data_IF_995975425665
#
_entry.id   IF_995975425665
#
_cell.length_a   1.000
_cell.length_b   1.000
_cell.length_c   1.000
_cell.angle_alpha   90.00
_cell.angle_beta   90.00
_cell.angle_gamma   90.00
#
_symmetry.space_group_name_H-M   'P 1'
#
loop_
_entity.id
_entity.type
_entity.pdbx_description
1 polymer ?
#
# COMPACT_ATOMS: atom_id res chain seq x y z
N UNK A 1 2.09 -7.52 1.36
CA UNK A 1 2.55 -5.69 1.29
C UNK A 1 3.64 -6.25 -0.01
N UNK A 2 3.56 -5.28 -1.32
CA UNK A 2 4.53 -4.98 -1.76
C UNK A 2 5.48 -4.53 -1.41
N UNK A 3 6.73 -4.93 -1.95
CA UNK A 3 7.42 -3.98 -1.13
C UNK A 3 8.50 -2.82 -2.01
N UNK A 4 8.06 -1.88 -0.88
CA UNK A 4 8.52 -0.58 -2.01
C UNK A 4 10.06 -0.41 -2.05
N UNK A 5 11.18 -0.74 -1.38
CA UNK A 5 12.22 -0.52 -1.68
C UNK A 5 12.93 -1.03 -2.87
N UNK A 6 11.98 -1.93 -3.61
CA UNK A 6 11.94 -1.96 -5.38
C UNK A 6 11.54 -0.74 -6.41
N UNK A 7 10.89 -0.25 -5.44
CA UNK A 7 10.54 1.40 -6.32
C UNK A 7 11.42 2.05 -6.12
N UNK A 8 12.13 2.24 -4.82
CA UNK A 8 12.98 3.38 -4.72
C UNK A 8 14.43 3.00 -5.46
N UNK A 9 14.75 1.85 -5.54
CA UNK A 9 15.96 1.16 -6.40
C UNK A 9 15.51 1.67 -7.87
N UNK A 10 14.14 1.58 -8.31
CA UNK A 10 13.83 1.32 -9.46
C UNK A 10 14.20 3.06 -9.70
N UNK A 11 13.59 4.10 -9.29
CA UNK A 11 13.54 5.73 -8.92
C UNK A 11 14.63 6.16 -8.51
N UNK A 12 16.05 5.33 -8.42
CA UNK A 12 16.98 5.92 -8.22
C UNK A 12 16.96 6.58 -6.88
N UNK A 13 16.07 6.43 -6.41
CA UNK A 13 16.00 7.66 -5.08
C UNK A 13 16.40 6.89 -3.90
N UNK A 14 16.94 7.59 -2.80
CA UNK A 14 16.88 7.75 -1.40
C UNK A 14 15.97 6.08 -0.04
N UNK A 15 15.66 5.55 0.38
CA UNK A 15 14.50 5.30 1.09
C UNK A 15 15.16 4.81 2.40
N UNK A 16 14.38 5.68 3.55
CA UNK A 16 14.21 4.91 5.29
C UNK A 16 13.61 4.15 5.21
N UNK A 17 13.89 2.98 5.84
CA UNK A 17 13.29 1.50 6.71
C UNK A 17 13.21 1.87 8.22
N UNK A 18 12.46 2.65 8.65
CA UNK A 18 12.13 2.75 10.54
C UNK A 18 12.33 1.20 10.93
N UNK A 19 12.83 0.90 11.95
CA UNK A 19 12.90 0.15 12.90
C UNK A 19 11.19 0.04 14.29
N UNK A 20 11.20 1.25 14.44
CA UNK A 20 9.99 1.64 15.58
C UNK A 20 9.69 2.69 15.01
N UNK A 21 8.58 3.19 15.65
CA UNK A 21 7.80 4.95 15.93
C UNK A 21 8.68 5.81 16.25
N UNK A 22 10.15 5.75 16.84
CA UNK A 22 10.69 6.84 17.28
C UNK A 22 11.71 7.50 16.08
N UNK A 23 12.31 5.87 15.30
CA UNK A 23 12.77 6.20 13.97
C UNK A 23 11.56 6.90 13.17
N UNK A 24 10.91 6.07 12.77
CA UNK A 24 9.62 6.52 11.83
C UNK A 24 9.79 8.55 12.04
N UNK A 25 9.62 8.55 13.53
CA UNK A 25 8.98 10.27 13.81
C UNK A 25 10.66 11.16 13.04
N UNK A 26 11.79 10.32 13.70
CA UNK A 26 13.20 11.02 13.59
C UNK A 26 13.28 11.20 11.72
N UNK A 27 12.91 10.26 11.31
CA UNK A 27 13.46 9.75 9.79
C UNK A 27 12.56 10.24 8.59
N UNK A 28 11.50 11.10 9.12
CA UNK A 28 10.73 11.88 8.12
C UNK A 28 11.60 13.05 8.23
N UNK A 29 12.07 13.72 9.59
CA UNK A 29 12.35 15.28 9.37
C UNK A 29 14.00 14.93 8.70
N UNK A 30 14.66 13.54 9.15
CA UNK A 30 15.91 13.77 7.56
C UNK A 30 15.59 13.44 6.56
N UNK A 31 14.62 13.16 6.28
CA UNK A 31 14.10 12.71 4.46
C UNK A 31 14.11 14.10 4.07
N UNK A 32 12.95 15.02 5.08
CA UNK A 32 12.78 16.74 4.47
C UNK A 32 14.03 17.11 3.68
N UNK A 33 15.00 17.02 5.09
CA UNK A 33 16.41 17.80 4.86
C UNK A 33 17.34 16.96 3.57
N UNK A 34 17.10 15.97 3.66
CA UNK A 34 17.91 14.95 2.46
C UNK A 34 17.40 15.43 1.29
N UNK A 35 16.01 15.36 1.01
CA UNK A 35 15.53 16.03 0.19
C UNK A 35 15.15 17.30 -0.10
N UNK A 36 15.54 18.54 0.69
CA UNK A 36 15.65 19.53 0.39
C UNK A 36 17.48 19.87 -0.06
N UNK A 37 18.75 19.40 0.54
CA UNK A 37 19.92 19.15 -0.26
C UNK A 37 20.19 18.59 -1.09
N UNK A 38 19.20 17.47 -1.52
CA UNK A 38 19.74 16.44 -2.62
C UNK A 38 18.84 16.92 -3.90
N UNK A 39 17.77 17.78 -4.16
CA UNK A 39 17.04 17.78 -4.81
C UNK A 39 15.78 16.70 -5.80
N UNK A 40 16.02 15.73 -4.42
CA UNK A 40 15.46 14.34 -5.00
C UNK A 40 14.22 14.12 -4.03
N UNK A 41 13.02 13.07 -4.17
CA UNK A 41 12.13 12.59 -3.86
C UNK A 41 13.12 11.43 -2.71
N UNK A 42 12.52 11.62 -1.52
CA UNK A 42 12.72 10.32 -0.72
C UNK A 42 11.74 9.54 0.26
N UNK A 43 12.11 8.58 0.09
CA UNK A 43 11.12 7.47 0.36
C UNK A 43 10.94 6.70 2.05
N UNK A 44 10.29 7.12 2.70
CA UNK A 44 10.23 6.30 3.92
C UNK A 44 9.21 5.49 3.90
N UNK A 45 9.68 4.50 3.64
CA UNK A 45 8.88 2.81 3.93
C UNK A 45 8.37 2.45 5.24
N UNK A 46 7.07 2.50 4.84
CA UNK A 46 6.31 1.50 6.21
C UNK A 46 5.88 0.62 6.21
N UNK A 47 5.91 -0.92 7.07
CA UNK A 47 5.51 -1.58 6.98
C UNK A 47 4.41 -1.87 7.71
N UNK A 48 3.25 -3.01 7.70
CA UNK A 48 1.77 -3.25 8.46
C UNK A 48 2.11 -2.85 10.16
N UNK A 49 3.35 -3.70 10.69
CA UNK A 49 3.33 -3.91 12.31
C UNK A 49 3.73 -2.32 12.86
N UNK A 50 4.66 -1.27 12.06
CA UNK A 50 4.88 -0.15 12.29
C UNK A 50 3.42 0.54 12.37
N UNK A 51 2.75 0.33 11.19
CA UNK A 51 1.86 1.20 11.20
C UNK A 51 0.34 0.97 11.55
N UNK A 52 0.66 -0.27 12.72
CA UNK A 52 -0.79 -0.69 13.13
C UNK A 52 0.00 -0.74 14.19
N UNK A 53 0.71 -0.25 15.21
CA UNK A 53 1.47 -0.32 16.77
C UNK A 53 1.23 1.08 16.87
N UNK A 54 0.97 1.15 18.32
CA UNK A 54 1.62 2.83 18.77
C UNK A 54 2.28 2.67 20.04
N UNK A 55 3.49 3.70 20.04
CA UNK A 55 4.00 3.53 20.92
C UNK A 55 4.10 5.65 21.24
N UNK A 56 4.62 5.91 22.38
CA UNK A 56 5.19 6.81 22.77
C UNK A 56 6.29 7.35 21.76
N UNK A 57 6.60 8.67 21.61
CA UNK A 57 7.68 9.54 20.65
C UNK A 57 7.77 10.69 21.23
N UNK A 58 9.46 10.83 21.23
CA UNK A 58 9.97 11.71 21.79
C UNK A 58 10.18 12.92 20.86
N UNK A 59 9.67 14.27 20.43
CA UNK A 59 8.68 15.25 19.68
C UNK A 59 9.68 16.25 19.82
N UNK A 60 10.45 16.68 18.90
CA UNK A 60 11.33 18.16 18.80
C UNK A 60 10.43 19.52 18.25
N UNK A 61 11.09 20.13 18.77
CA UNK A 61 10.28 21.51 18.14
C UNK A 61 9.79 21.75 16.83
N UNK A 62 8.69 22.11 16.40
CA UNK A 62 8.77 22.21 14.91
C UNK A 62 9.44 23.33 14.17
N UNK A 63 10.03 22.91 12.78
CA UNK A 63 10.59 23.72 12.09
C UNK A 63 9.92 24.81 11.39
N UNK A 64 10.36 26.19 11.32
CA UNK A 64 9.83 27.43 10.93
C UNK A 64 9.46 26.47 9.56
N UNK A 65 8.41 26.61 8.22
CA UNK A 65 9.07 26.86 6.99
C UNK A 65 9.75 27.70 6.06
N UNK A 66 10.29 26.67 5.26
CA UNK A 66 11.43 27.58 4.33
C UNK A 66 10.68 28.63 3.60
N UNK A 67 11.70 29.75 3.36
CA UNK A 67 10.90 30.75 2.39
C UNK A 67 10.67 30.08 1.28
N UNK A 68 9.87 30.00 0.38
CA UNK A 68 9.14 29.77 -1.37
C UNK A 68 10.69 30.57 -1.81
N UNK A 69 11.39 28.82 -2.36
CA UNK A 69 12.20 30.33 -3.29
C UNK A 69 12.06 29.22 -4.91
N UNK A 70 11.65 29.53 -5.48
CA UNK A 70 10.65 28.86 -6.45
C UNK A 70 12.21 29.27 -8.14
N UNK A 71 12.58 28.45 -8.04
CA UNK A 71 14.07 27.78 -9.65
C UNK A 71 13.37 28.95 -10.74
N UNK A 72 14.07 29.43 -11.54
CA UNK A 72 13.40 30.13 -12.38
C UNK A 72 13.58 29.40 -13.80
N UNK A 73 14.14 27.78 -13.68
CA UNK A 73 14.63 27.44 -14.42
C UNK A 73 13.89 26.26 -15.36
N UNK A 74 12.80 26.91 -15.95
CA UNK A 74 11.85 26.29 -16.46
C UNK A 74 12.05 24.80 -17.07
N UNK A 75 13.09 24.86 -17.44
CA UNK A 75 14.05 23.44 -18.46
C UNK A 75 13.91 22.04 -17.45
N UNK A 76 14.32 22.55 -16.30
CA UNK A 76 14.37 21.71 -15.13
C UNK A 76 13.50 20.57 -14.68
N UNK A 77 12.20 21.45 -14.79
CA UNK A 77 10.81 21.14 -14.62
C UNK A 77 9.79 20.44 -16.03
N UNK A 78 10.40 20.92 -17.10
CA UNK A 78 9.96 20.73 -18.38
C UNK A 78 11.03 19.05 -18.80
N UNK A 79 10.50 17.89 -18.73
CA UNK A 79 10.88 16.74 -19.41
C UNK A 79 10.40 16.73 -21.03
N UNK A 80 11.27 17.92 -21.93
CA UNK A 80 11.30 17.42 -23.22
C UNK A 80 12.38 16.51 -23.43
N UNK A 81 12.18 15.85 -24.61
CA UNK A 81 13.40 14.78 -24.29
C UNK A 81 14.93 15.62 -24.02
N UNK A 82 15.09 16.37 -24.93
CA UNK A 82 16.75 17.22 -24.32
C UNK A 82 17.07 17.07 -23.35
N UNK A 83 15.99 17.79 -22.29
CA UNK A 83 16.04 18.30 -21.29
C UNK A 83 16.13 16.79 -20.01
N UNK A 84 15.47 15.82 -20.54
CA UNK A 84 15.38 14.55 -19.86
C UNK A 84 16.62 13.97 -19.94
N UNK A 85 17.45 13.64 -20.75
CA UNK A 85 18.32 13.02 -20.93
C UNK A 85 19.36 14.09 -19.85
N UNK A 86 19.10 15.37 -19.79
CA UNK A 86 20.17 16.24 -18.86
C UNK A 86 19.61 15.84 -17.41
N UNK A 87 18.57 15.47 -17.02
CA UNK A 87 17.82 15.76 -15.67
C UNK A 87 18.19 13.84 -15.04
N UNK A 88 18.14 13.13 -16.53
CA UNK A 88 19.10 11.42 -16.07
C UNK A 88 19.69 11.42 -15.74
N UNK A 89 21.25 12.57 -16.64
CA UNK A 89 22.45 12.64 -16.15
C UNK A 89 22.85 12.97 -13.99
N UNK A 90 22.28 14.19 -14.21
CA UNK A 90 22.45 14.71 -12.65
C UNK A 90 21.68 13.73 -11.80
N UNK A 91 20.80 12.63 -11.75
CA UNK A 91 19.85 11.76 -11.32
C UNK A 91 21.10 10.73 -11.25
N UNK A 92 22.35 10.47 -12.29
CA UNK A 92 22.96 9.72 -11.70
C UNK A 92 24.26 10.37 -10.95
N UNK A 93 24.71 11.07 -11.14
CA UNK A 93 25.76 11.98 -11.05
C UNK A 93 25.48 11.95 -9.18
N UNK A 94 23.81 11.99 -8.94
CA UNK A 94 23.99 11.68 -7.11
C UNK A 94 24.43 10.38 -6.46
N UNK A 95 24.37 9.40 -7.54
CA UNK A 95 24.24 8.24 -6.91
C UNK A 95 25.70 7.93 -5.74
N UNK A 96 26.59 8.20 -6.60
CA UNK A 96 28.10 7.97 -5.34
C UNK A 96 27.66 8.50 -3.91
N UNK A 97 26.89 9.82 -3.95
CA UNK A 97 26.94 10.50 -2.90
C UNK A 97 25.50 9.95 -2.02
N UNK A 98 24.63 8.97 -2.72
CA UNK A 98 23.74 8.35 -2.02
C UNK A 98 24.08 7.28 -1.33
N UNK A 99 24.96 6.66 -1.92
CA UNK A 99 26.04 5.39 -1.60
C UNK A 99 27.08 5.32 -0.33
N UNK A 100 27.66 6.64 -0.70
CA UNK A 100 28.39 7.70 0.72
C UNK A 100 27.41 7.82 1.95
N UNK A 101 26.09 8.58 1.52
CA UNK A 101 25.44 8.73 2.65
C UNK A 101 24.97 7.54 3.85
N UNK A 102 25.08 5.90 2.69
CA UNK A 102 23.81 5.33 3.07
C UNK A 102 25.18 4.51 4.19
N UNK A 103 26.39 4.25 3.41
CA UNK A 103 27.76 3.83 4.06
C UNK A 103 27.80 4.83 5.55
N UNK A 104 27.58 5.74 5.53
CA UNK A 104 27.76 6.54 6.86
C UNK A 104 26.82 6.70 7.60
N UNK A 105 25.22 6.62 7.14
CA UNK A 105 24.22 6.65 8.11
C UNK A 105 24.54 6.03 9.48
N UNK A 106 23.99 6.58 10.41
CA UNK A 106 24.00 6.34 11.39
C UNK A 106 22.99 5.01 11.98
N UNK A 107 21.81 4.69 10.83
CA UNK A 107 20.51 3.44 10.82
C UNK A 107 21.56 2.76 10.17
N UNK A 108 22.57 2.64 9.38
CA UNK A 108 23.35 1.43 9.03
C UNK A 108 24.64 1.05 9.87
N UNK A 109 24.17 0.02 10.50
CA UNK A 109 25.77 -0.52 11.73
C UNK A 109 25.98 -1.18 11.60
N UNK A 110 27.05 -1.30 11.46
CA UNK A 110 27.92 -2.58 11.42
C UNK A 110 28.79 -3.11 13.00
N UNK A 111 28.75 -4.29 12.92
CA UNK A 111 29.30 -4.64 14.32
C UNK A 111 30.14 -6.33 14.05
N UNK A 112 30.94 -6.14 14.36
CA UNK A 112 31.63 -7.64 13.93
C UNK A 112 32.34 -8.43 15.23
N UNK A 113 31.91 -9.65 15.45
CA UNK A 113 31.86 -10.66 16.11
C UNK A 113 32.65 -11.96 15.63
N UNK A 114 32.11 -12.57 15.82
CA UNK A 114 32.72 -14.29 15.42
C UNK A 114 31.72 -14.39 13.92
N UNK A 115 32.43 -15.42 13.65
CA UNK A 115 32.25 -16.00 12.40
C UNK A 115 30.81 -16.40 11.36
N UNK A 116 29.70 -15.68 12.31
CA UNK A 116 28.22 -16.10 11.97
C UNK A 116 28.00 -14.52 11.99
N UNK A 117 27.60 -14.37 10.65
CA UNK A 117 27.27 -13.21 9.90
C UNK A 117 25.26 -13.09 9.76
N UNK A 118 24.86 -11.99 10.50
CA UNK A 118 23.59 -11.21 9.84
C UNK A 118 23.52 -10.53 9.50
N UNK A 119 22.84 -9.75 8.15
CA UNK A 119 21.77 -8.96 7.99
C UNK A 119 20.57 -8.49 7.92
N UNK A 120 20.02 -7.40 8.83
CA UNK A 120 18.78 -7.19 9.51
C UNK A 120 18.01 -6.13 8.88
N UNK A 121 16.93 -6.28 8.18
CA UNK A 121 16.35 -4.99 7.35
C UNK A 121 15.02 -4.16 8.21
N UNK A 122 15.17 -3.11 8.80
CA UNK A 122 13.73 -2.25 9.48
C UNK A 122 13.54 -3.23 10.71
N UNK A 123 12.02 -3.23 11.02
CA UNK A 123 11.77 -3.67 12.36
C UNK A 123 11.93 -5.23 12.76
N UNK A 124 12.85 -5.99 11.59
CA UNK A 124 13.27 -7.33 11.76
C UNK A 124 14.53 -7.46 12.74
N UNK A 125 15.42 -5.59 12.50
CA UNK A 125 15.99 -5.98 14.07
C UNK A 125 15.72 -6.28 15.16
N UNK A 126 14.28 -5.99 15.21
CA UNK A 126 13.85 -5.97 16.47
C UNK A 126 13.80 -8.13 17.20
N UNK A 127 13.56 -8.11 16.06
CA UNK A 127 13.17 -9.53 16.15
C UNK A 127 14.27 -10.59 15.99
N UNK A 128 15.41 -9.97 15.76
CA UNK A 128 16.83 -10.25 15.96
C UNK A 128 17.36 -10.40 17.15
N UNK A 129 17.33 -8.95 17.97
CA UNK A 129 17.88 -8.83 19.00
C UNK A 129 16.82 -9.59 20.43
N UNK A 130 15.70 -9.51 20.22
CA UNK A 130 14.70 -10.66 21.13
C UNK A 130 15.29 -11.82 21.51
N UNK A 131 16.11 -12.37 20.43
CA UNK A 131 16.98 -13.65 20.43
C UNK A 131 18.16 -13.84 20.67
N UNK A 132 18.80 -12.76 20.68
CA UNK A 132 20.59 -12.30 21.66
C UNK A 132 20.56 -12.51 22.79
N UNK A 133 21.16 -13.11 23.52
CA UNK A 133 21.78 -12.54 24.50
C UNK A 133 23.05 -11.61 24.61
N UNK A 134 23.37 -11.17 25.62
CA UNK A 134 23.97 -9.97 25.76
C UNK A 134 26.35 -10.68 25.42
N UNK A 135 25.99 -11.96 25.35
CA UNK A 135 27.59 -12.58 25.45
C UNK A 135 27.36 -13.16 23.49
N UNK A 136 26.29 -12.68 22.94
CA UNK A 136 26.43 -13.33 21.69
C UNK A 136 27.44 -12.96 20.83
N UNK A 137 27.58 -14.09 19.78
CA UNK A 137 28.75 -14.26 19.18
C UNK A 137 28.43 -13.77 17.67
N UNK A 138 27.23 -13.29 16.88
CA UNK A 138 26.98 -12.99 15.72
C UNK A 138 27.75 -11.61 15.05
N UNK A 139 28.48 -11.24 13.79
CA UNK A 139 28.53 -10.39 13.50
C UNK A 139 27.21 -10.03 12.79
N UNK A 140 26.67 -8.71 13.34
CA UNK A 140 25.61 -8.33 12.74
C UNK A 140 25.95 -6.57 11.94
N UNK A 141 24.74 -6.62 10.67
CA UNK A 141 24.91 -5.30 9.90
C UNK A 141 23.52 -5.18 9.96
N UNK A 142 22.73 -4.09 10.78
CA UNK A 142 21.63 -3.63 10.52
C UNK A 142 21.62 -2.03 9.10
N UNK A 143 20.51 -3.16 8.25
CA UNK A 143 20.10 -1.54 7.20
C UNK A 143 18.74 -0.92 7.33
N UNK A 144 19.04 0.05 7.34
CA UNK A 144 17.79 0.70 7.64
C UNK A 144 17.55 2.34 6.70
N UNK A 145 18.39 2.54 6.00
CA UNK A 145 18.52 3.81 5.03
C UNK A 145 19.38 2.56 3.46
N UNK A 146 18.98 3.41 2.30
CA UNK A 146 18.92 2.72 1.16
C UNK A 146 19.54 3.97 0.49
N UNK A 147 20.14 3.76 -1.04
CA UNK A 147 20.76 2.32 -1.51
C UNK A 147 21.86 1.71 -0.49
N UNK A 148 22.02 0.12 -0.27
CA UNK A 148 22.16 -0.90 0.36
C UNK A 148 24.08 -0.05 0.59
N UNK A 149 24.61 -0.11 1.83
CA UNK A 149 25.88 -0.04 2.03
C UNK A 149 26.93 -1.24 1.46
N UNK A 150 27.28 -0.83 0.50
CA UNK A 150 28.05 -1.96 -0.43
C UNK A 150 29.03 -2.19 0.59
N UNK A 151 29.94 -1.09 0.59
CA UNK A 151 31.50 -1.16 1.41
C UNK A 151 30.65 -2.22 2.95
N UNK A 152 29.99 -1.90 3.69
CA UNK A 152 29.86 -2.56 5.53
C UNK A 152 29.32 -4.18 4.93
N UNK A 153 28.19 -4.19 3.77
CA UNK A 153 28.11 -5.28 3.14
C UNK A 153 29.66 -6.82 3.27
N UNK A 154 30.72 -5.63 2.06
CA UNK A 154 31.61 -6.52 1.60
C UNK A 154 32.56 -6.83 3.02
N UNK A 155 32.45 -5.74 4.09
CA UNK A 155 33.21 -6.32 5.33
C UNK A 155 32.68 -7.38 6.02
N UNK A 156 31.55 -7.56 5.84
CA UNK A 156 30.80 -8.35 6.80
C UNK A 156 31.23 -9.55 6.36
N UNK A 157 30.78 -9.63 4.32
CA UNK A 157 31.22 -10.87 3.89
C UNK A 157 32.31 -11.72 3.65
N UNK A 158 33.17 -10.77 3.59
CA UNK A 158 34.74 -11.35 4.31
C UNK A 158 34.97 -11.97 5.22
N UNK A 159 34.30 -11.30 6.79
CA UNK A 159 34.91 -11.63 7.95
C UNK A 159 34.02 -13.02 8.00
N UNK A 160 32.69 -13.20 7.56
CA UNK A 160 32.02 -14.40 7.72
C UNK A 160 31.75 -15.52 6.95
N UNK A 161 31.42 -16.91 7.33
CA UNK A 161 31.33 -17.82 6.79
C UNK A 161 30.07 -18.53 6.47
N UNK A 162 28.84 -18.04 7.55
CA UNK A 162 27.59 -18.01 7.13
C UNK A 162 27.10 -17.01 7.56
N UNK A 163 26.00 -16.05 6.46
CA UNK A 163 25.40 -15.18 6.49
C UNK A 163 24.13 -15.52 6.49
N UNK A 164 23.12 -14.99 7.12
CA UNK A 164 21.96 -14.81 7.70
C UNK A 164 21.15 -13.76 6.49
N UNK A 165 20.12 -13.88 6.16
CA UNK A 165 19.63 -12.35 5.81
C UNK A 165 18.18 -12.24 6.20
N UNK A 166 17.92 -11.21 7.26
CA UNK A 166 16.50 -10.67 7.73
C UNK A 166 15.75 -10.10 7.43
N UNK A 167 14.99 -9.91 6.20
CA UNK A 167 14.45 -8.83 5.78
C UNK A 167 13.04 -9.23 5.50
N UNK A 168 12.04 -8.29 6.22
CA UNK A 168 10.55 -8.00 5.86
C UNK A 168 9.78 -8.12 4.22
N UNK A 169 9.16 -8.38 3.75
CA UNK A 169 8.88 -8.21 2.22
C UNK A 169 9.57 -9.27 1.54
N UNK A 170 9.89 -9.18 0.42
CA UNK A 170 10.65 -9.30 -0.97
C UNK A 170 12.16 -9.72 -0.04
N UNK A 171 12.87 -10.89 -0.94
CA UNK A 171 14.11 -10.81 -0.42
C UNK A 171 14.97 -10.42 -1.13
N UNK A 172 14.96 -8.57 -1.08
CA UNK A 172 15.77 -7.82 -1.77
C UNK A 172 17.62 -7.73 -1.62
N UNK A 173 17.63 -7.71 -0.25
CA UNK A 173 18.96 -8.03 0.44
C UNK A 173 19.93 -9.20 0.04
N UNK A 174 19.08 -10.19 0.30
CA UNK A 174 19.27 -11.51 -0.15
C UNK A 174 19.60 -12.18 -1.68
N UNK A 175 19.25 -11.49 -2.95
CA UNK A 175 19.42 -11.47 -3.86
C UNK A 175 20.79 -10.40 -4.38
N UNK A 176 20.58 -9.51 -3.74
CA UNK A 176 21.43 -8.83 -4.01
C UNK A 176 22.76 -9.11 -3.78
N UNK A 177 22.94 -9.86 -2.44
CA UNK A 177 24.21 -10.49 -1.81
C UNK A 177 24.51 -11.59 -2.59
N UNK A 178 23.52 -12.44 -3.12
CA UNK A 178 23.57 -13.67 -3.58
C UNK A 178 24.19 -13.60 -5.10
N UNK A 179 23.43 -12.67 -5.66
CA UNK A 179 23.80 -12.28 -6.84
C UNK A 179 23.30 -13.42 -7.62
N UNK A 180 23.77 -14.12 -9.15
CA UNK A 180 23.23 -15.26 -10.17
C UNK A 180 24.72 -15.89 -9.53
N UNK A 181 25.36 -16.31 -9.09
CA UNK A 181 25.91 -16.96 -9.00
C UNK A 181 26.43 -17.99 -7.57
N UNK A 182 25.99 -16.99 -6.30
CA UNK A 182 26.51 -17.19 -5.19
C UNK A 182 27.76 -16.18 -4.50
N UNK A 183 28.23 -16.42 -3.18
CA UNK A 183 29.31 -16.08 -2.93
C UNK A 183 30.25 -17.14 -3.01
N UNK A 184 31.02 -16.70 -3.11
CA UNK A 184 32.73 -17.82 -2.73
C UNK A 184 32.99 -17.88 -1.23
N UNK A 185 33.30 -19.17 -1.01
CA UNK A 185 33.78 -19.00 0.48
C UNK A 185 32.25 -18.70 1.94
N UNK A 186 31.18 -17.96 1.63
CA UNK A 186 30.43 -17.57 2.41
C UNK A 186 29.02 -17.98 2.03
N UNK A 187 28.48 -18.84 2.56
CA UNK A 187 27.23 -19.73 2.90
C UNK A 187 26.14 -18.45 3.03
N UNK A 188 25.27 -18.06 2.12
CA UNK A 188 24.28 -16.93 2.39
C UNK A 188 22.92 -17.56 2.08
N UNK A 189 21.65 -17.83 3.37
CA UNK A 189 20.60 -18.25 3.94
C UNK A 189 20.02 -16.72 4.08
N UNK A 190 18.39 -17.40 3.94
CA UNK A 190 17.48 -16.60 4.11
C UNK A 190 15.70 -16.85 3.49
N UNK A 191 15.32 -15.82 2.75
CA UNK A 191 14.24 -16.41 2.28
C UNK A 191 14.01 -17.35 1.02
N UNK A 192 15.11 -17.37 0.21
CA UNK A 192 15.46 -17.57 -1.48
C UNK A 192 16.00 -19.10 -1.27
N UNK A 193 16.81 -19.70 0.43
CA UNK A 193 17.32 -20.86 0.59
C UNK A 193 16.06 -21.63 1.47
N UNK A 194 15.24 -20.92 2.01
CA UNK A 194 14.10 -21.62 3.15
C UNK A 194 14.42 -21.98 4.41
N UNK A 195 15.25 -20.84 5.04
CA UNK A 195 15.74 -20.85 6.39
C UNK A 195 14.92 -19.61 6.75
N UNK A 196 14.10 -19.30 6.16
CA UNK A 196 13.11 -18.31 6.45
C UNK A 196 11.64 -18.39 5.23
N UNK A 197 10.58 -18.28 5.75
CA UNK A 197 9.27 -18.65 5.11
C UNK A 197 9.30 -17.21 3.95
N UNK A 198 9.32 -17.70 2.47
CA UNK A 198 8.93 -17.21 1.09
C UNK A 198 7.92 -16.05 1.45
N UNK A 199 6.83 -16.27 2.44
CA UNK A 199 5.36 -15.77 2.47
C UNK A 199 5.29 -15.25 4.28
N UNK A 200 4.48 -14.15 4.25
CA UNK A 200 4.27 -14.06 5.21
C UNK A 200 4.82 -13.28 6.45
N UNK A 201 4.61 -12.45 7.33
CA UNK A 201 5.39 -11.75 7.92
C UNK A 201 6.51 -12.48 8.77
N UNK A 202 7.18 -11.94 9.14
CA UNK A 202 8.51 -12.39 10.26
C UNK A 202 7.81 -12.58 11.28
N UNK A 203 8.25 -12.92 12.40
CA UNK A 203 8.24 -12.86 13.75
C UNK A 203 9.53 -13.38 14.59
N UNK A 204 9.56 -12.95 16.06
CA UNK A 204 10.71 -13.83 16.72
C UNK A 204 11.15 -14.98 16.81
N UNK A 205 10.35 -15.94 16.69
CA UNK A 205 10.20 -17.08 16.68
C UNK A 205 10.64 -18.04 15.28
N UNK A 206 10.19 -17.18 13.87
CA UNK A 206 10.48 -17.74 13.09
C UNK A 206 12.54 -17.69 12.54
N UNK A 207 12.78 -16.36 13.52
CA UNK A 207 13.92 -15.62 13.44
C UNK A 207 14.77 -16.68 14.42
N UNK A 208 14.18 -17.27 15.38
CA UNK A 208 14.78 -17.82 16.13
C UNK A 208 15.32 -19.17 15.61
N UNK A 209 14.23 -19.86 15.40
CA UNK A 209 14.19 -21.07 14.38
C UNK A 209 15.51 -21.00 12.99
N UNK A 210 15.80 -19.68 12.66
CA UNK A 210 16.64 -19.61 11.35
C UNK A 210 18.03 -19.17 12.24
N UNK A 211 17.58 -19.05 13.25
CA UNK A 211 19.86 -18.59 13.99
C UNK A 211 19.63 -20.14 14.41
N UNK A 212 19.14 -21.38 14.23
CA UNK A 212 19.10 -22.42 14.69
C UNK A 212 19.03 -22.72 16.77
N UNK A 213 18.36 -21.60 16.88
CA UNK A 213 17.99 -21.83 18.67
C UNK A 213 16.72 -22.89 18.99
N UNK A 214 16.86 -23.40 20.10
CA UNK A 214 16.13 -23.92 19.91
C UNK A 214 14.66 -23.36 20.47
N UNK A 215 13.75 -24.15 19.82
CA UNK A 215 12.34 -23.05 20.23
C UNK A 215 11.87 -22.71 21.49
N UNK A 216 11.35 -22.01 21.77
CA UNK A 216 10.60 -21.60 22.92
C UNK A 216 9.70 -22.58 23.86
N UNK A 217 9.67 -23.18 24.57
CA UNK A 217 8.27 -24.12 24.93
C UNK A 217 7.25 -23.09 25.07
N UNK A 218 6.38 -23.60 23.98
CA UNK A 218 4.85 -23.30 23.93
C UNK A 218 4.17 -23.39 25.36
N UNK A 219 3.80 -22.14 26.20
CA UNK A 219 3.39 -22.25 27.83
C UNK A 219 2.10 -23.24 27.36
N UNK A 220 1.31 -23.08 26.29
CA UNK A 220 0.16 -23.56 26.25
C UNK A 220 -0.22 -23.84 24.66
N UNK A 221 -0.46 -24.93 23.98
CA UNK A 221 -1.08 -24.77 22.70
C UNK A 221 -2.14 -23.90 22.68
N UNK A 222 -2.14 -23.78 21.49
CA UNK A 222 -3.06 -22.90 21.08
C UNK A 222 -4.42 -22.96 20.42
N UNK A 223 -5.50 -22.40 21.18
CA UNK A 223 -6.95 -22.81 21.58
C UNK A 223 -7.09 -22.74 19.76
N UNK A 224 -7.60 -24.03 19.13
CA UNK A 224 -7.77 -24.43 18.24
C UNK A 224 -9.26 -23.81 17.61
N UNK A 225 -10.17 -23.54 18.65
CA UNK A 225 -11.36 -22.44 18.19
C UNK A 225 -11.39 -21.33 18.02
N UNK A 226 -10.23 -20.62 18.08
CA UNK A 226 -10.37 -19.08 18.16
C UNK A 226 -11.13 -18.72 16.57
N UNK A 227 -12.54 -17.79 17.10
CA UNK A 227 -12.86 -17.43 16.09
C UNK A 227 -12.05 -16.46 14.83
N UNK A 228 -12.55 -16.89 13.98
CA UNK A 228 -11.51 -16.01 12.67
C UNK A 228 -12.20 -14.64 12.72
N UNK A 229 -11.42 -13.62 12.81
CA UNK A 229 -12.11 -11.77 13.21
C UNK A 229 -11.55 -11.34 12.13
N UNK A 230 -12.30 -11.66 10.57
CA UNK A 230 -12.23 -11.31 9.73
C UNK A 230 -12.57 -9.61 9.04
N UNK A 231 -11.86 -9.07 8.35
CA UNK A 231 -12.34 -7.50 8.53
C UNK A 231 -14.43 -7.31 7.91
N UNK A 232 -14.98 -6.42 8.46
CA UNK A 232 -15.92 -6.81 8.18
C UNK A 232 -16.93 -5.13 8.37
N UNK A 233 -17.78 -5.14 7.59
CA UNK A 233 -18.80 -3.94 7.14
C UNK A 233 -19.09 -3.68 8.87
N UNK A 234 -19.47 -1.78 9.84
CA UNK A 234 -19.76 -1.91 10.31
C UNK A 234 -20.99 -2.20 10.75
N UNK A 235 -21.86 -2.05 12.00
CA UNK A 235 -23.19 -2.35 12.08
C UNK A 235 -23.91 -1.30 11.64
N UNK A 236 -24.62 -1.15 10.66
CA UNK A 236 -25.65 -0.09 10.16
C UNK A 236 -24.79 0.63 8.74
N UNK A 237 -23.86 0.01 8.80
CA UNK A 237 -22.99 0.47 7.53
C UNK A 237 -23.80 0.60 6.18
N UNK A 238 -23.95 1.98 5.76
CA UNK A 238 -24.47 2.37 4.36
C UNK A 238 -24.40 1.30 3.10
N UNK A 239 -23.17 0.96 2.93
CA UNK A 239 -22.84 -0.47 2.01
C UNK A 239 -23.52 -1.21 2.21
N UNK A 240 -23.46 -1.63 3.43
CA UNK A 240 -24.55 -2.99 3.62
C UNK A 240 -25.56 -2.77 3.18
N UNK A 241 -26.72 -1.80 3.07
CA UNK A 241 -27.69 -2.01 2.62
C UNK A 241 -27.80 -1.48 0.87
N UNK A 242 -26.37 -0.63 0.12
CA UNK A 242 -26.30 -0.53 -0.75
C UNK A 242 -26.09 -1.98 -1.53
N UNK A 243 -25.18 -2.58 -1.33
CA UNK A 243 -24.88 -3.86 -1.88
C UNK A 243 -25.95 -5.23 -1.38
N UNK A 244 -26.87 -5.34 -0.72
CA UNK A 244 -28.22 -6.10 -0.51
C UNK A 244 -29.23 -5.39 -1.63
N UNK A 245 -29.20 -4.43 -1.78
CA UNK A 245 -30.31 -4.45 -2.85
C UNK A 245 -29.46 -4.20 -4.30
N UNK A 246 -27.88 -4.32 -4.70
CA UNK A 246 -27.34 -4.77 -5.83
C UNK A 246 -27.63 -6.11 -6.11
N UNK A 247 -27.28 -6.92 -4.93
CA UNK A 247 -27.30 -8.27 -5.15
C UNK A 247 -28.78 -8.62 -5.56
N UNK A 248 -29.75 -8.00 -5.19
CA UNK A 248 -31.39 -8.30 -5.14
C UNK A 248 -31.55 -7.97 -6.90
N UNK A 249 -30.89 -6.69 -7.37
CA UNK A 249 -31.39 -6.29 -8.58
C UNK A 249 -30.73 -7.07 -9.53
N UNK A 250 -29.07 -7.64 -9.44
CA UNK A 250 -28.44 -8.53 -9.94
C UNK A 250 -29.12 -10.18 -10.25
N UNK A 251 -29.84 -10.47 -9.51
CA UNK A 251 -30.32 -11.80 -9.86
C UNK A 251 -31.96 -11.66 -10.69
N UNK A 252 -31.82 -10.70 -11.44
CA UNK A 252 -32.13 -10.68 -12.83
C UNK A 252 -31.46 -10.68 -14.08
N UNK A 253 -30.41 -11.13 -13.95
CA UNK A 253 -29.04 -10.75 -14.93
C UNK A 253 -28.46 -12.47 -14.54
N UNK A 254 -27.92 -12.65 -15.84
CA UNK A 254 -27.70 -14.26 -16.21
C UNK A 254 -25.95 -14.13 -15.39
N UNK A 255 -25.48 -13.56 -15.86
CA UNK A 255 -23.73 -13.47 -15.77
C UNK A 255 -23.53 -12.06 -15.59
N UNK A 256 -23.85 -11.34 -14.05
CA UNK A 256 -23.21 -9.98 -13.99
C UNK A 256 -22.12 -10.26 -13.38
N UNK A 257 -21.69 -9.23 -13.54
CA UNK A 257 -19.47 -9.17 -13.04
C UNK A 257 -19.66 -7.38 -12.58
N UNK A 258 -18.98 -7.98 -11.27
CA UNK A 258 -18.84 -6.46 -10.10
C UNK A 258 -17.47 -5.95 -9.70
N UNK A 259 -17.28 -4.88 -9.66
CA UNK A 259 -15.82 -4.92 -10.20
C UNK A 259 -15.79 -3.73 -8.89
N UNK A 260 -14.86 -3.81 -7.90
CA UNK A 260 -14.46 -2.59 -6.76
C UNK A 260 -13.00 -2.52 -6.74
N UNK A 261 -13.22 -0.97 -6.30
CA UNK A 261 -11.83 -0.78 -6.01
C UNK A 261 -11.49 -0.92 -4.61
N UNK A 262 -10.11 -0.69 -3.79
CA UNK A 262 -9.42 -0.58 -2.88
C UNK A 262 -10.29 0.05 -1.32
N UNK A 263 -11.56 -0.13 -0.79
CA UNK A 263 -12.20 0.50 -0.11
C UNK A 263 -13.13 -0.05 1.09
N UNK A 264 -14.03 0.43 1.77
CA UNK A 264 -14.84 -0.30 3.04
C UNK A 264 -15.63 -0.93 1.79
N UNK A 265 -16.10 -0.93 0.87
CA UNK A 265 -17.28 -1.45 -0.02
C UNK A 265 -16.45 -2.89 -0.38
N UNK A 266 -14.96 -3.04 -0.74
CA UNK A 266 -14.56 -3.75 -0.88
C UNK A 266 -14.68 -5.01 0.06
N UNK A 267 -15.17 -4.58 1.57
CA UNK A 267 -15.42 -5.82 2.13
C UNK A 267 -16.47 -6.72 1.87
N UNK A 268 -17.42 -6.15 0.31
CA UNK A 268 -18.65 -6.64 0.30
C UNK A 268 -18.52 -8.08 -0.85
N UNK A 269 -17.25 -8.17 -0.99
CA UNK A 269 -16.67 -9.72 -1.24
C UNK A 269 -16.47 -10.57 -0.23
N UNK A 270 -17.05 -10.47 1.04
CA UNK A 270 -17.26 -11.24 2.03
C UNK A 270 -18.90 -11.45 2.29
N UNK A 271 -18.93 -12.91 2.72
CA UNK A 271 -20.19 -13.13 3.78
C UNK A 271 -20.65 -11.95 4.72
N UNK A 272 -21.90 -11.48 4.34
CA UNK A 272 -23.00 -12.39 3.41
C UNK A 272 -23.53 -11.61 2.03
N UNK A 273 -22.36 -10.53 1.66
CA UNK A 273 -23.16 -9.89 0.64
C UNK A 273 -22.22 -10.75 -0.17
N UNK A 274 -21.49 -10.97 -0.86
CA UNK A 274 -20.56 -11.67 -1.22
C UNK A 274 -20.80 -10.71 -2.75
N UNK A 275 -20.65 -10.01 -3.33
CA UNK A 275 -21.03 -8.95 -4.23
C UNK A 275 -19.93 -8.76 -5.35
N UNK A 276 -18.78 -8.47 -5.00
CA UNK A 276 -17.48 -8.63 -5.70
C UNK A 276 -16.67 -9.52 -6.06
N UNK A 277 -16.79 -9.28 -7.15
CA UNK A 277 -15.73 -10.68 -8.04
C UNK A 277 -14.47 -10.38 -8.34
N UNK A 278 -14.18 -8.63 -8.16
CA UNK A 278 -12.54 -8.61 -8.94
C UNK A 278 -12.56 -7.33 -7.88
N UNK A 279 -11.26 -6.91 -7.41
CA UNK A 279 -10.34 -5.78 -7.10
C UNK A 279 -9.13 -5.94 -7.12
N UNK A 280 -8.42 -4.62 -7.18
CA UNK A 280 -7.12 -4.61 -8.12
C UNK A 280 -6.12 -3.23 -7.71
N UNK A 281 -7.20 -2.45 -7.07
CA UNK A 281 -6.71 -0.95 -6.44
C UNK A 281 -7.43 0.04 -6.35
N UNK A 282 -7.33 1.58 -5.97
CA UNK A 282 -7.96 2.29 -6.03
C UNK A 282 -7.89 2.96 -7.31
N UNK A 283 -9.36 3.10 -7.77
CA UNK A 283 -9.21 3.55 -9.30
C UNK A 283 -9.47 2.66 -9.94
N UNK A 284 -9.65 1.31 -10.28
CA UNK A 284 -8.83 0.64 -11.09
C UNK A 284 -11.02 0.12 -11.97
N UNK A 285 -11.76 0.06 -10.80
CA UNK A 285 -12.82 -0.47 -10.85
C UNK A 285 -14.00 -0.40 -12.40
N UNK A 286 -13.53 0.81 -12.70
CA UNK A 286 -14.76 1.85 -13.61
C UNK A 286 -13.80 0.66 -15.08
N UNK A 287 -12.65 0.90 -15.38
CA UNK A 287 -11.45 -0.01 -15.95
C UNK A 287 -11.63 -1.19 -16.14
N UNK A 288 -12.18 -1.96 -15.34
CA UNK A 288 -12.27 -2.88 -15.43
C UNK A 288 -13.99 -3.58 -15.99
N UNK A 289 -14.50 -2.76 -15.42
CA UNK A 289 -16.21 -2.82 -15.73
C UNK A 289 -15.97 -2.34 -17.27
N UNK A 290 -15.24 -1.58 -17.95
CA UNK A 290 -15.83 -1.20 -18.86
C UNK A 290 -14.58 -2.15 -20.20
N UNK A 291 -13.77 -2.64 -19.36
CA UNK A 291 -13.01 -3.61 -20.11
C UNK A 291 -14.02 -5.27 -20.48
N UNK A 292 -14.73 -5.62 -18.87
CA UNK A 292 -15.54 -6.30 -19.23
C UNK A 292 -16.86 -5.99 -20.20
N UNK A 293 -17.11 -5.36 -19.79
CA UNK A 293 -18.46 -4.72 -20.83
C UNK A 293 -18.05 -4.80 -22.27
N UNK A 294 -16.90 -4.28 -22.94
CA UNK A 294 -16.14 -4.52 -23.98
C UNK A 294 -15.90 -6.23 -24.55
N UNK A 295 -15.88 -7.05 -23.42
CA UNK A 295 -15.27 -8.70 -23.56
C UNK A 295 -17.29 -9.40 -23.27
N UNK A 296 -18.15 -8.46 -23.64
CA UNK A 296 -19.70 -9.09 -23.41
C UNK A 296 -20.25 -9.50 -22.47
N UNK A 297 -19.68 -8.90 -21.54
CA UNK A 297 -20.60 -9.19 -19.90
C UNK A 297 -21.26 -8.07 -19.87
N UNK A 298 -22.45 -8.21 -19.17
CA UNK A 298 -23.53 -7.38 -19.00
C UNK A 298 -24.73 -8.24 -17.97
N UNK A 299 -24.74 -7.48 -16.95
CA UNK A 299 -24.31 -6.17 -16.61
C UNK A 299 -22.96 -6.01 -16.21
N UNK A 300 -22.18 -4.90 -16.68
CA UNK A 300 -20.62 -4.92 -15.83
C UNK A 300 -20.82 -3.58 -15.12
N UNK A 301 -20.58 -3.92 -13.42
CA UNK A 301 -20.57 -2.69 -12.42
C UNK A 301 -19.37 -2.96 -12.07
N UNK A 302 -19.19 -1.18 -11.96
CA UNK A 302 -17.91 -0.78 -11.13
C UNK A 302 -18.35 -0.05 -9.93
N UNK A 303 -18.07 -0.89 -8.76
CA UNK A 303 -18.36 -0.25 -7.09
C UNK A 303 -17.10 0.60 -6.90
N UNK A 304 -17.48 1.74 -6.41
CA UNK A 304 -16.29 2.55 -6.17
C UNK A 304 -16.77 3.85 -5.10
N UNK A 305 -15.82 4.25 -3.86
CA UNK A 305 -15.94 5.75 -2.91
C UNK A 305 -16.49 6.50 -3.54
N UNK A 306 -16.79 7.54 -3.00
CA UNK A 306 -16.42 8.71 -3.44
C UNK A 306 -15.46 9.54 -3.48
N UNK A 307 -14.13 9.47 -2.93
CA UNK A 307 -12.93 10.02 -2.74
C UNK A 307 -12.17 9.09 -3.29
N UNK A 308 -12.29 7.74 -4.03
CA UNK A 308 -11.73 6.85 -4.91
C UNK A 308 -12.22 7.55 -6.45
N UNK A 309 -13.47 7.85 -6.74
CA UNK A 309 -14.18 8.17 -7.40
C UNK A 309 -13.00 9.52 -7.95
N UNK A 310 -12.80 10.42 -7.10
CA UNK A 310 -12.36 11.88 -7.22
C UNK A 310 -10.60 11.18 -7.47
N UNK A 311 -10.19 10.09 -6.64
CA UNK A 311 -8.86 10.04 -7.20
C UNK A 311 -8.25 9.48 -8.13
N UNK A 312 -8.89 8.47 -9.03
CA UNK A 312 -8.90 7.19 -9.92
C UNK A 312 -10.00 7.05 -10.62
N UNK A 313 -11.19 7.62 -10.68
CA UNK A 313 -12.68 7.07 -11.40
C UNK A 313 -12.54 8.21 -12.00
N UNK A 314 -12.71 9.37 -12.18
CA UNK A 314 -12.76 10.45 -13.00
C UNK A 314 -12.78 9.88 -14.42
N UNK A 315 -11.22 9.68 -14.57
CA UNK A 315 -10.65 9.42 -16.47
C UNK A 315 -11.33 8.60 -16.74
N UNK A 316 -11.34 6.86 -16.14
CA UNK A 316 -11.84 6.26 -16.70
C UNK A 316 -13.40 6.09 -16.85
N UNK A 317 -14.20 7.41 -16.28
CA UNK A 317 -15.38 7.09 -16.33
C UNK A 317 -15.45 8.54 -17.61
N UNK A 318 -14.93 9.60 -18.05
CA UNK A 318 -14.95 10.28 -19.16
C UNK A 318 -15.07 8.88 -20.40
N UNK A 319 -13.69 8.38 -20.23
CA UNK A 319 -13.63 7.35 -21.48
C UNK A 319 -14.76 6.47 -21.66
N UNK A 320 -15.28 5.92 -20.78
CA UNK A 320 -16.84 5.53 -20.99
C UNK A 320 -17.55 6.00 -21.64
N UNK A 321 -18.01 7.26 -20.66
CA UNK A 321 -19.35 7.96 -21.76
C UNK A 321 -18.62 8.41 -23.08
N UNK A 322 -17.63 8.81 -23.64
CA UNK A 322 -17.45 9.42 -24.62
C UNK A 322 -17.46 7.72 -25.85
N UNK A 323 -17.19 6.59 -25.18
CA UNK A 323 -17.40 5.88 -26.09
C UNK A 323 -18.54 4.81 -25.87
N UNK A 324 -19.80 5.19 -25.36
CA UNK A 324 -21.13 5.28 -25.04
C UNK A 324 -20.96 3.68 -24.30
N UNK A 325 -20.02 3.17 -23.47
CA UNK A 325 -19.90 1.85 -22.80
C UNK A 325 -20.94 1.12 -21.80
N UNK A 326 -21.64 0.33 -21.68
CA UNK A 326 -22.71 -0.41 -21.54
C UNK A 326 -21.62 -0.68 -19.89
N UNK A 327 -21.71 0.31 -19.31
CA UNK A 327 -21.29 -0.15 -17.69
C UNK A 327 -22.25 0.55 -17.13
N UNK A 328 -21.99 -0.04 -15.42
CA UNK A 328 -22.94 0.84 -14.37
C UNK A 328 -22.04 0.80 -13.68
N UNK A 329 -22.15 2.63 -12.95
CA UNK A 329 -21.32 2.46 -11.75
C UNK A 329 -22.42 3.23 -10.65
N UNK A 330 -21.84 1.89 -9.74
CA UNK A 330 -22.51 2.36 -8.16
C UNK A 330 -21.63 3.47 -7.34
N UNK A 331 -21.17 4.18 -7.35
CA UNK A 331 -20.62 5.45 -6.42
C UNK A 331 -21.37 5.27 -4.92
N UNK A 332 -20.64 5.29 -4.08
CA UNK A 332 -20.75 4.72 -2.69
C UNK A 332 -20.54 5.97 -2.04
N UNK A 333 -21.41 7.35 -1.59
CA UNK A 333 -20.91 8.40 -0.98
C UNK A 333 -21.27 8.32 0.96
N UNK A 334 -20.32 8.41 1.69
CA UNK A 334 -20.05 8.23 2.32
C UNK A 334 -19.76 9.44 3.34
N UNK A 335 -19.20 10.27 2.82
CA UNK A 335 -18.63 11.59 2.82
C UNK A 335 -17.12 11.53 3.85
N UNK A 336 -16.43 10.24 3.33
CA UNK A 336 -15.70 10.21 4.31
C UNK A 336 -14.01 8.87 3.96
N UNK A 337 -13.43 9.00 3.96
CA UNK A 337 -12.25 7.75 3.89
C UNK A 337 -12.15 6.79 4.70
N UNK A 338 -13.43 6.17 4.91
CA UNK A 338 -13.33 5.34 6.17
C UNK A 338 -12.61 4.28 6.84
N UNK A 339 -11.25 3.54 5.60
CA UNK A 339 -10.46 2.75 6.56
C UNK A 339 -9.37 3.12 6.88
N UNK A 340 -8.97 4.52 6.79
CA UNK A 340 -7.68 5.45 6.83
C UNK A 340 -7.75 5.95 7.62
N UNK A 341 -9.17 6.23 8.64
CA UNK A 341 -8.88 7.05 9.81
C UNK A 341 -10.06 8.17 9.58
N UNK A 342 -11.17 8.10 8.55
CA UNK A 342 -11.94 8.83 8.86
C UNK A 342 -12.10 10.56 8.07
N UNK A 343 -10.74 10.90 7.45
CA UNK A 343 -11.01 11.92 7.33
C UNK A 343 -11.84 12.33 5.92
N UNK A 344 -12.23 13.94 6.00
CA UNK A 344 -13.30 13.99 5.29
C UNK A 344 -13.05 14.11 4.08
N UNK A 345 -13.63 13.44 3.39
CA UNK A 345 -14.02 13.28 1.71
C UNK A 345 -13.77 14.87 1.47
N UNK A 346 -13.01 14.84 0.05
CA UNK A 346 -13.40 16.45 -1.02
C UNK A 346 -14.02 16.16 -1.86
N UNK A 347 -14.90 15.22 -2.40
CA UNK A 347 -15.95 14.69 -3.70
C UNK A 347 -17.01 14.19 -2.88
N UNK A 348 -17.59 14.94 -2.18
CA UNK A 348 -18.93 14.29 -1.25
C UNK A 348 -20.30 15.24 -1.58
N UNK A 349 -21.45 14.90 -1.78
CA UNK A 349 -22.78 15.75 -1.77
C UNK A 349 -22.63 16.71 -3.18
N UNK A 350 -22.91 17.47 -2.78
CA UNK A 350 -23.13 18.31 -4.48
C UNK A 350 -22.06 18.40 -5.10
N UNK A 351 -20.85 18.02 -4.26
CA UNK A 351 -19.61 18.30 -4.90
C UNK A 351 -19.40 17.06 -5.91
N UNK A 352 -19.75 16.18 -5.23
CA UNK A 352 -19.79 14.30 -5.89
C UNK A 352 -20.88 14.58 -7.27
N UNK A 353 -21.77 15.54 -7.48
CA UNK A 353 -22.97 15.60 -8.15
C UNK A 353 -22.66 16.31 -9.42
N UNK A 354 -21.74 17.48 -9.13
CA UNK A 354 -21.06 18.30 -10.39
C UNK A 354 -19.76 17.63 -10.98
N UNK A 355 -19.37 16.93 -9.83
CA UNK A 355 -18.01 16.28 -10.67
C UNK A 355 -18.95 15.13 -11.24
N UNK A 356 -19.64 14.26 -11.12
CA UNK A 356 -20.19 13.42 -11.97
C UNK A 356 -20.93 13.79 -13.08
N UNK A 357 -21.73 15.33 -13.44
CA UNK A 357 -21.97 15.57 -14.52
C UNK A 357 -20.93 16.23 -14.99
N UNK A 358 -19.73 16.68 -14.94
CA UNK A 358 -18.58 16.93 -15.03
C UNK A 358 -18.02 16.21 -16.29
N UNK A 359 -18.27 14.58 -15.75
CA UNK A 359 -17.59 13.19 -16.89
C UNK A 359 -18.33 13.42 -18.24
N UNK A 360 -19.80 14.09 -18.34
CA UNK A 360 -20.39 14.73 -20.06
C UNK A 360 -21.59 13.00 -19.95
N UNK A 361 -21.77 12.57 -18.92
CA UNK A 361 -22.98 11.25 -18.28
C UNK A 361 -24.22 11.75 -18.69
N UNK A 362 -25.01 11.18 -19.12
CA UNK A 362 -26.24 12.12 -19.72
C UNK A 362 -27.11 11.61 -18.19
N UNK A 363 -27.72 13.40 -18.00
CA UNK A 363 -28.05 13.55 -16.30
C UNK A 363 -29.64 12.68 -16.71
N UNK A 364 -30.29 12.00 -17.24
CA UNK A 364 -31.26 10.97 -17.58
C UNK A 364 -31.26 9.50 -16.53
N UNK A 365 -29.63 9.35 -16.57
CA UNK A 365 -28.98 8.07 -16.33
C UNK A 365 -27.80 8.33 -15.35
N UNK A 366 -28.24 9.47 -14.35
CA UNK A 366 -27.47 9.39 -12.65
C UNK A 366 -28.64 9.41 -11.90
N UNK A 367 -28.77 8.51 -10.97
CA UNK A 367 -29.61 8.22 -10.06
C UNK A 367 -28.81 8.65 -8.76
N UNK A 368 -29.45 9.12 -7.68
CA UNK A 368 -29.63 9.36 -6.33
C UNK A 368 -30.16 8.43 -5.85
N UNK A 369 -29.50 7.57 -4.76
CA UNK A 369 -30.45 7.01 -3.76
C UNK A 369 -30.18 6.58 -2.37
N UNK A 370 -31.36 6.81 -1.58
CA UNK A 370 -30.50 6.68 0.22
C UNK A 370 -30.54 5.11 0.24
N UNK A 371 -29.52 4.43 0.75
CA UNK A 371 -29.42 3.05 1.19
C UNK A 371 -30.01 3.40 3.16
N UNK A 372 -31.29 2.67 3.31
CA UNK A 372 -31.36 2.39 4.24
C UNK A 372 -32.15 1.26 4.44
N UNK A 373 -32.95 0.05 4.87
CA UNK A 373 -33.48 -1.21 4.53
C UNK A 373 -35.03 -0.46 4.31
N UNK A 374 -35.65 0.29 4.96
CA UNK A 374 -36.72 1.12 4.36
C UNK A 374 -36.77 1.45 3.19
N UNK A 375 -36.19 1.96 2.47
CA UNK A 375 -35.68 2.13 1.49
C UNK A 375 -35.41 1.04 0.50
N UNK A 376 -35.23 -0.28 1.04
CA UNK A 376 -34.49 -1.23 0.10
C UNK A 376 -35.71 -1.54 -1.62
N UNK A 377 -36.62 -2.08 -1.01
CA UNK A 377 -36.98 -2.00 -2.86
C UNK A 377 -37.49 -0.86 -3.72
N UNK A 378 -37.26 0.14 -3.36
CA UNK A 378 -37.28 1.32 -4.48
C UNK A 378 -35.96 1.82 -4.59
N UNK A 379 -34.85 1.39 -3.56
CA UNK A 379 -33.48 1.44 -4.31
C UNK A 379 -33.19 -0.14 -5.36
N UNK A 380 -33.64 -0.82 -5.43
CA UNK A 380 -33.79 -2.08 -6.04
C UNK A 380 -34.61 -2.14 -7.27
N UNK A 381 -35.63 -1.35 -7.03
CA UNK A 381 -35.85 -1.10 -8.72
C UNK A 381 -35.29 0.23 -9.37
N UNK A 382 -34.41 0.88 -9.11
CA UNK A 382 -34.09 1.92 -9.80
C UNK A 382 -32.29 1.21 -9.97
N UNK A 383 -31.73 0.22 -9.58
CA UNK A 383 -30.96 -0.36 -9.52
C UNK A 383 -30.59 -1.70 -10.77
N UNK A 384 -32.55 -1.98 -10.48
CA UNK A 384 -32.76 -2.77 -11.87
C UNK A 384 -33.05 -1.82 -13.14
N UNK A 385 -33.58 -1.19 -12.91
CA UNK A 385 -33.16 0.10 -14.52
C UNK A 385 -32.36 0.53 -14.79
N UNK A 386 -31.77 0.69 -14.39
CA UNK A 386 -30.17 0.83 -14.68
C UNK A 386 -29.26 -0.07 -14.99
N UNK A 387 -29.18 -0.98 -14.38
CA UNK A 387 -28.53 -1.99 -14.87
C UNK A 387 -28.95 -2.35 -15.89
N UNK A 388 -30.00 -2.52 -16.76
CA UNK A 388 -30.71 -2.77 -18.16
C UNK A 388 -30.68 -1.84 -18.99
N UNK A 389 -30.00 -0.69 -18.52
CA UNK A 389 -29.46 0.35 -19.90
C UNK A 389 -28.72 0.47 -20.26
N UNK A 390 -28.69 -0.10 -22.01
CA UNK A 390 -27.69 0.18 -22.91
C UNK A 390 -26.74 1.36 -23.28
N UNK A 391 -25.85 1.55 -21.91
CA UNK A 391 -25.39 2.53 -22.09
C UNK A 391 -24.24 2.57 -20.78
N UNK A 392 -23.65 3.81 -20.41
CA UNK A 392 -23.16 4.27 -19.31
C UNK A 392 -23.99 4.64 -18.51
N UNK A 393 -24.14 4.16 -17.46
CA UNK A 393 -25.24 4.37 -16.02
C UNK A 393 -24.23 4.96 -14.63
N UNK A 394 -25.11 5.37 -14.15
CA UNK A 394 -23.88 6.04 -12.22
C UNK A 394 -25.61 5.90 -11.67
N UNK A 395 -25.02 4.97 -10.31
CA UNK A 395 -26.16 5.32 -9.38
C UNK A 395 -24.87 5.91 -8.03
N UNK A 396 -25.89 6.77 -7.45
CA UNK A 396 -25.08 7.25 -6.18
C UNK A 396 -26.03 6.75 -5.11
N UNK A 397 -25.14 6.04 -4.51
CA UNK A 397 -25.89 5.61 -2.84
C UNK A 397 -25.55 6.49 -1.85
N UNK A 398 -26.03 7.69 -1.65
CA UNK A 398 -25.66 8.32 -0.33
C UNK A 398 -26.05 8.62 0.73
N UNK A 399 -25.46 8.16 1.75
CA UNK A 399 -25.10 8.19 3.14
C UNK A 399 -24.33 7.94 4.16
N UNK A 400 -23.94 9.01 5.19
CA UNK A 400 -22.94 9.45 5.71
C UNK A 400 -22.21 8.19 6.70
N UNK A 401 -21.52 8.06 6.71
CA UNK A 401 -20.90 6.68 7.42
C UNK A 401 -20.70 6.78 8.87
N UNK A 402 -21.50 5.62 9.52
CA UNK A 402 -21.48 5.86 10.48
C UNK A 402 -20.60 6.32 12.04
N UNK A 403 -18.63 5.79 11.54
CA UNK A 403 -18.13 6.42 12.20
C UNK A 403 -17.83 7.56 11.91
N UNK A 404 -18.17 8.27 10.88
CA UNK A 404 -17.88 10.26 11.13
C UNK A 404 -18.74 10.33 11.80
N UNK A 405 -20.37 10.04 12.12
CA UNK A 405 -21.54 10.74 12.57
C UNK A 405 -20.87 10.72 14.11
N UNK A 406 -20.28 10.15 15.00
CA UNK A 406 -19.52 9.58 15.96
C UNK A 406 -18.64 10.78 16.51
N UNK A 407 -17.65 11.16 15.25
CA UNK A 407 -16.72 12.32 15.83
C UNK A 407 -17.00 13.80 15.44
#
# INVERSE_FOLDING_TARGET
EQDSRYFAQFALIPCFEPRNQQEGYDMMLEAFEMSEELALPVMVRLITRIAHSRSAVATQPAQSQNPLNPTKEIKRWTLLPSNARVQYSHLTDKQPELLKRAENSKYNELELRGKRGVISCGLVENYLRENLDEDHDLSILSIRQYPMPAEKIRTLVEHVDQLLILEDGYPLVENAVRGLFGLIGTEVKGRMTGELPRTGELSPDLVREALGLPKFEAAHSPSGDLALRPPTLCKGCPHTDSFTALNEALNSFKDPQVFSDIGCYTLAALPPLEAVHSCVAMGASIGMAAGAAHAGYSPAVAAIGDSTFSHGGITPMLSAVQQNVSLNVLILDNDTVGMTGTQRSMSTGRALDDIVHGTGIDPEHVRIIVPLPRNHDENVKIMREELAHDGPSIIIARRTCIEAIKN
#
